data_IF_823524943323
#
_entry.id   IF_823524943323
#
_cell.length_a   1.000
_cell.length_b   1.000
_cell.length_c   1.000
_cell.angle_alpha   90.00
_cell.angle_beta   90.00
_cell.angle_gamma   90.00
#
_symmetry.space_group_name_H-M   'P 1'
#
loop_
_entity.id
_entity.type
_entity.pdbx_description
1 polymer ?
#
# COMPACT_ATOMS: atom_id res chain seq x y z
N UNK A 1 11.30 -6.48 0.54
CA UNK A 1 9.74 -5.58 0.46
C UNK A 1 8.89 -5.97 -1.01
N UNK A 2 7.47 -6.33 -1.17
CA UNK A 2 6.85 -6.56 -2.34
C UNK A 2 6.97 -5.03 -3.11
N UNK A 3 6.54 -5.24 -4.33
CA UNK A 3 6.43 -3.79 -5.33
C UNK A 3 5.27 -4.28 -6.25
N UNK A 4 4.17 -3.68 -6.25
CA UNK A 4 3.14 -4.01 -7.02
C UNK A 4 3.03 -2.92 -8.17
N UNK A 5 2.61 -3.38 -9.19
CA UNK A 5 1.99 -2.90 -10.53
C UNK A 5 1.25 -1.42 -10.29
N UNK A 6 0.25 -2.11 -9.74
CA UNK A 6 -1.25 -1.07 -9.28
C UNK A 6 -1.17 -1.24 -7.83
N UNK A 7 -2.06 0.31 -7.79
CA UNK A 7 -2.47 0.91 -6.49
C UNK A 7 -3.55 -0.27 -6.00
N UNK A 8 -4.50 -1.18 -7.33
CA UNK A 8 -5.44 -1.85 -6.41
C UNK A 8 -4.88 -3.44 -6.25
N UNK A 9 -3.90 -3.68 -6.53
CA UNK A 9 -3.17 -4.56 -6.18
C UNK A 9 -2.29 -4.85 -4.58
N UNK A 10 -1.87 -3.86 -4.79
CA UNK A 10 -1.07 -3.45 -3.34
C UNK A 10 -2.76 -3.56 -2.11
N UNK A 11 -3.28 -2.72 -2.46
CA UNK A 11 -4.60 -2.44 -1.82
C UNK A 11 -5.39 -3.83 -1.23
N UNK A 12 -5.37 -4.57 -2.37
CA UNK A 12 -5.95 -5.89 -2.49
C UNK A 12 -5.14 -7.13 -0.98
N UNK A 13 -3.79 -7.10 -2.10
CA UNK A 13 -2.71 -7.93 -1.22
C UNK A 13 -2.69 -7.41 0.44
N UNK A 14 -2.37 -6.37 0.89
CA UNK A 14 -1.96 -5.64 1.53
C UNK A 14 -2.89 -5.17 2.78
N UNK A 15 -4.06 -5.08 2.34
CA UNK A 15 -4.95 -4.38 3.07
C UNK A 15 -6.78 -5.60 3.42
N UNK A 16 -7.08 -5.47 2.29
CA UNK A 16 -8.35 -6.37 1.86
C UNK A 16 -8.07 -7.99 2.39
N UNK A 17 -6.81 -8.70 2.29
CA UNK A 17 -6.81 -9.99 2.20
C UNK A 17 -6.23 -10.08 3.57
N UNK A 18 -5.22 -9.54 4.24
CA UNK A 18 -5.19 -9.49 5.78
C UNK A 18 -6.75 -8.90 6.87
N UNK A 19 -7.20 -8.21 6.30
CA UNK A 19 -8.60 -7.71 7.50
C UNK A 19 -9.74 -8.95 6.96
N UNK A 20 -9.44 -9.31 5.87
CA UNK A 20 -10.84 -10.66 5.00
C UNK A 20 -12.22 -10.19 4.90
N UNK A 21 -12.83 -10.85 5.60
CA UNK A 21 -14.21 -10.52 5.49
C UNK A 21 -14.98 -9.26 5.83
N UNK A 22 -14.25 -8.86 7.30
CA UNK A 22 -14.45 -7.28 8.04
C UNK A 22 -13.99 -6.45 6.68
N UNK A 23 -13.77 -6.45 5.63
CA UNK A 23 -13.02 -4.99 5.04
C UNK A 23 -13.80 -3.92 5.13
N UNK A 24 -15.33 -4.12 4.64
CA UNK A 24 -16.48 -3.25 4.41
C UNK A 24 -16.40 -2.56 5.73
N UNK A 25 -16.12 -2.96 6.70
CA UNK A 25 -16.09 -2.02 7.73
C UNK A 25 -15.13 -0.97 8.57
N UNK A 26 -14.51 -1.22 7.17
CA UNK A 26 -12.99 0.17 7.85
C UNK A 26 -13.19 0.93 6.21
N UNK A 27 -12.90 2.13 6.55
CA UNK A 27 -12.45 3.15 5.69
C UNK A 27 -11.16 2.34 4.69
N UNK A 28 -10.88 1.49 3.71
CA UNK A 28 -9.83 1.01 3.24
C UNK A 28 -9.07 2.08 2.38
N UNK A 29 -10.01 3.11 1.44
CA UNK A 29 -9.31 3.94 1.21
C UNK A 29 -8.00 4.82 1.88
N UNK A 30 -8.72 5.34 3.10
CA UNK A 30 -7.95 6.27 4.22
C UNK A 30 -7.14 5.45 4.45
N UNK A 31 -7.47 4.09 4.70
CA UNK A 31 -5.99 2.83 4.88
C UNK A 31 -4.57 3.18 3.89
N UNK A 32 -5.34 3.23 2.79
CA UNK A 32 -4.13 3.04 1.75
C UNK A 32 -3.23 4.65 1.54
N UNK A 33 -3.81 5.27 1.77
CA UNK A 33 -3.15 6.54 1.42
C UNK A 33 -2.46 6.71 2.48
N UNK A 34 -2.45 5.98 3.92
CA UNK A 34 -1.37 6.29 4.89
C UNK A 34 -0.41 4.72 4.92
N UNK A 35 -0.79 3.70 4.37
CA UNK A 35 -0.15 2.55 3.95
C UNK A 35 0.49 2.53 3.28
N UNK A 36 0.04 2.85 1.23
CA UNK A 36 0.84 2.80 0.44
C UNK A 36 1.47 3.63 -0.39
N UNK A 37 2.79 3.75 -0.78
CA UNK A 37 3.22 4.59 -1.22
C UNK A 37 3.77 4.31 -2.77
N UNK A 38 4.28 5.37 -3.74
CA UNK A 38 4.80 5.11 -5.07
C UNK A 38 6.27 5.21 -4.70
N UNK A 39 6.56 4.07 -5.18
CA UNK A 39 8.81 4.40 -4.79
C UNK A 39 9.28 4.30 -6.35
N UNK A 40 9.74 5.69 -6.46
CA UNK A 40 10.71 5.29 -7.55
C UNK A 40 12.19 5.29 -7.36
N UNK A 41 12.30 3.98 -8.41
CA UNK A 41 13.86 3.86 -8.56
C UNK A 41 14.14 4.62 -9.65
N UNK A 42 15.44 5.23 -9.45
CA UNK A 42 16.09 6.31 -10.55
C UNK A 42 17.62 5.44 -10.78
N UNK A 43 17.44 5.40 -12.05
CA UNK A 43 18.54 4.71 -12.65
C UNK A 43 20.00 6.25 -12.58
N UNK A 44 20.99 5.56 -12.54
CA UNK A 44 22.66 6.46 -12.97
C UNK A 44 22.15 7.51 -13.91
N UNK A 45 21.51 7.65 -15.03
CA UNK A 45 20.93 8.71 -15.81
C UNK A 45 19.85 9.74 -14.91
N UNK A 46 19.33 9.68 -14.42
CA UNK A 46 18.29 10.23 -13.77
C UNK A 46 16.78 9.92 -13.86
N UNK A 47 16.81 8.51 -15.43
CA UNK A 47 15.72 8.48 -15.58
C UNK A 47 14.79 7.47 -14.83
N UNK A 48 13.59 7.04 -14.71
CA UNK A 48 12.84 6.52 -13.92
C UNK A 48 12.96 4.84 -14.50
N UNK A 49 13.41 3.80 -13.35
CA UNK A 49 13.35 2.41 -13.82
C UNK A 49 11.89 1.73 -13.62
N UNK A 50 11.23 1.88 -14.24
CA UNK A 50 9.82 1.61 -14.23
C UNK A 50 9.34 0.12 -13.92
N UNK A 51 10.50 -0.96 -14.28
CA UNK A 51 10.65 -1.98 -14.15
C UNK A 51 10.98 -2.81 -12.26
N UNK A 52 11.33 -1.07 -11.35
CA UNK A 52 11.84 -1.23 -10.03
C UNK A 52 11.28 -0.67 -9.39
N UNK A 53 10.38 0.42 -10.12
CA UNK A 53 9.47 0.89 -9.14
C UNK A 53 8.15 0.58 -9.43
N UNK A 54 7.15 1.36 -8.18
CA UNK A 54 5.76 0.37 -7.99
C UNK A 54 5.52 0.89 -6.79
N UNK A 55 4.03 0.53 -6.63
CA UNK A 55 3.17 0.63 -5.24
C UNK A 55 4.09 -0.23 -4.29
N UNK A 56 4.56 0.56 -3.25
CA UNK A 56 5.04 -0.67 -1.98
C UNK A 56 4.38 0.07 0.04
N UNK A 57 4.43 -0.69 0.31
CA UNK A 57 4.27 -0.65 1.97
C UNK A 57 4.73 0.00 2.72
N UNK A 58 4.26 0.92 3.69
CA UNK A 58 5.41 1.90 4.83
C UNK A 58 5.90 0.82 5.96
N UNK A 59 6.73 0.32 5.90
CA UNK A 59 7.29 -0.25 7.17
C UNK A 59 7.12 0.06 8.58
N UNK A 60 7.11 1.66 8.45
CA UNK A 60 7.03 2.28 9.91
C UNK A 60 5.86 2.54 9.93
N UNK A 61 4.60 2.16 9.56
CA UNK A 61 3.34 2.47 9.83
C UNK A 61 2.61 1.14 10.65
N UNK A 62 2.17 1.18 11.90
CA UNK A 62 1.23 -0.15 12.65
C UNK A 62 -0.04 -0.42 11.94
N UNK A 63 -0.24 -1.20 11.43
CA UNK A 63 -1.24 -1.75 10.40
C UNK A 63 -2.49 -1.43 10.80
N UNK A 64 -2.44 -2.75 13.04
CA UNK A 64 -3.33 -2.90 12.54
C UNK A 64 -4.34 -1.88 13.71
N UNK A 65 -2.86 -0.69 14.05
CA UNK A 65 -3.20 0.58 14.47
C UNK A 65 -4.06 1.10 13.74
N UNK A 66 -3.66 1.48 12.25
CA UNK A 66 -4.10 2.22 11.05
C UNK A 66 -5.88 1.80 11.10
N UNK A 67 -5.86 0.61 10.92
CA UNK A 67 -7.34 -0.41 10.93
C UNK A 67 -8.69 0.33 11.59
N UNK A 68 -8.25 0.07 12.96
CA UNK A 68 -8.63 0.42 14.21
C UNK A 68 -9.06 1.55 14.22
N UNK A 69 -8.21 2.81 13.93
CA UNK A 69 -8.82 4.07 13.37
C UNK A 69 -9.12 4.61 12.75
N UNK A 70 -9.79 3.87 11.76
CA UNK A 70 -10.34 3.79 10.17
C UNK A 70 -11.36 2.94 10.19
N UNK A 71 -12.12 2.58 11.37
CA UNK A 71 -13.62 1.68 11.15
C UNK A 71 -14.86 2.94 10.76
N UNK A 72 -15.70 2.08 10.10
CA UNK A 72 -16.54 3.18 9.66
C UNK A 72 -17.62 3.03 10.89
#
# INVERSE_FOLDING_TARGET
>A
MATYATLSDAIHYEIITPVGERAHHFNINAIAERLIYWHHDINAHGNTNLNRSGFRVRTNVDFWKLVQANAL
#
